data_IF_875418082047
#
_entry.id   IF_875418082047
#
_cell.length_a   1.000
_cell.length_b   1.000
_cell.length_c   1.000
_cell.angle_alpha   90.00
_cell.angle_beta   90.00
_cell.angle_gamma   90.00
#
_symmetry.space_group_name_H-M   'P 1'
#
loop_
_entity.id
_entity.type
_entity.pdbx_description
1 polymer ?
#
# COMPACT_ATOMS: atom_id res chain seq x y z
N UNK A 1 9.52 -36.96 57.69
CA UNK A 1 10.19 -37.46 56.11
C UNK A 1 8.65 -37.77 55.20
N UNK A 2 7.71 -38.62 55.20
CA UNK A 2 6.80 -38.77 54.51
C UNK A 2 6.22 -37.13 53.22
N UNK A 3 6.20 -36.80 54.69
CA UNK A 3 4.97 -35.02 54.03
C UNK A 3 6.31 -34.87 53.37
N UNK A 4 7.90 -34.05 53.26
CA UNK A 4 8.45 -33.59 52.73
C UNK A 4 8.79 -34.05 50.84
N UNK A 5 8.90 -35.75 51.31
CA UNK A 5 9.45 -36.41 50.29
C UNK A 5 7.85 -36.18 49.17
N UNK A 6 6.82 -36.07 49.65
CA UNK A 6 5.55 -35.71 48.99
C UNK A 6 5.50 -34.39 48.46
N UNK A 7 5.73 -33.54 48.73
CA UNK A 7 6.17 -32.13 48.07
C UNK A 7 6.74 -31.90 47.22
N UNK A 8 8.30 -32.78 47.25
CA UNK A 8 9.08 -32.56 46.08
C UNK A 8 8.23 -33.30 44.68
N UNK A 9 8.02 -34.53 44.98
CA UNK A 9 7.29 -35.28 43.78
C UNK A 9 6.30 -34.70 43.35
N UNK A 10 5.19 -32.77 44.31
CA UNK A 10 4.13 -32.78 43.57
C UNK A 10 5.20 -31.18 42.49
N UNK A 11 6.04 -31.11 43.51
CA UNK A 11 6.65 -29.36 42.62
C UNK A 11 7.86 -30.15 41.47
N UNK A 12 7.81 -31.78 41.37
CA UNK A 12 8.97 -31.85 39.70
C UNK A 12 7.40 -32.76 38.86
N UNK A 13 6.41 -33.10 39.47
CA UNK A 13 5.14 -32.95 38.35
C UNK A 13 4.79 -31.66 37.96
N UNK A 14 4.62 -30.27 38.43
CA UNK A 14 4.37 -29.19 37.97
C UNK A 14 5.25 -28.53 37.47
N UNK A 15 6.44 -28.97 37.28
CA UNK A 15 7.80 -28.29 36.59
C UNK A 15 7.62 -29.21 34.96
N UNK A 16 7.89 -30.39 34.84
CA UNK A 16 7.37 -31.19 33.74
C UNK A 16 5.86 -30.59 33.17
N UNK A 17 5.20 -29.74 33.57
CA UNK A 17 4.04 -29.82 32.59
C UNK A 17 4.15 -28.39 31.69
N UNK A 18 5.31 -27.90 32.07
CA UNK A 18 5.90 -26.42 31.27
C UNK A 18 6.81 -26.71 30.20
N UNK A 19 7.30 -27.86 30.11
CA UNK A 19 7.85 -28.08 28.73
C UNK A 19 6.86 -28.71 27.61
N UNK A 20 6.12 -29.26 27.43
CA UNK A 20 5.32 -29.84 26.45
C UNK A 20 4.71 -29.23 25.07
N UNK A 21 4.90 -27.64 25.26
CA UNK A 21 4.03 -26.65 24.52
C UNK A 21 4.42 -25.69 23.57
N UNK A 22 5.45 -26.92 23.15
CA UNK A 22 5.27 -26.50 21.56
C UNK A 22 5.77 -27.57 20.84
N UNK A 23 5.13 -28.05 20.13
CA UNK A 23 5.08 -29.55 18.95
C UNK A 23 3.46 -29.17 18.38
N UNK A 24 3.11 -28.05 17.92
CA UNK A 24 2.29 -27.90 16.80
C UNK A 24 2.68 -27.70 15.29
N UNK A 25 3.13 -28.62 14.31
CA UNK A 25 3.86 -28.23 13.18
C UNK A 25 3.00 -27.60 12.16
N UNK A 26 2.73 -26.15 12.70
CA UNK A 26 2.02 -25.78 11.67
C UNK A 26 3.00 -25.44 10.57
N UNK A 27 2.41 -25.97 9.25
CA UNK A 27 3.72 -26.22 8.21
C UNK A 27 3.62 -24.29 8.25
N UNK A 28 5.07 -24.49 8.25
CA UNK A 28 5.82 -23.03 8.06
C UNK A 28 5.51 -23.43 6.16
N UNK A 29 5.07 -23.04 5.99
CA UNK A 29 4.98 -22.93 4.36
C UNK A 29 6.51 -21.82 3.87
N UNK A 30 7.47 -22.80 3.67
CA UNK A 30 8.23 -22.20 3.07
C UNK A 30 8.24 -21.09 2.26
N UNK A 31 8.33 -19.82 3.12
CA UNK A 31 8.57 -18.62 2.17
C UNK A 31 9.24 -18.63 1.46
N UNK A 32 9.42 -18.70 -0.07
CA UNK A 32 10.14 -19.29 -1.02
C UNK A 32 10.59 -17.78 -1.37
N UNK A 33 11.68 -16.86 -0.89
CA UNK A 33 12.23 -16.29 -1.00
C UNK A 33 12.04 -15.46 -2.11
N UNK A 34 11.53 -14.86 -2.80
CA UNK A 34 10.71 -13.89 -4.01
C UNK A 34 12.33 -13.22 -4.83
N UNK A 35 13.39 -12.99 -4.08
CA UNK A 35 14.46 -12.52 -4.64
C UNK A 35 14.41 -12.52 -5.97
N UNK A 36 13.96 -12.97 -6.99
CA UNK A 36 13.79 -13.34 -8.38
C UNK A 36 12.76 -12.76 -9.42
N UNK A 37 11.46 -12.22 -8.64
CA UNK A 37 10.52 -11.89 -9.36
C UNK A 37 10.31 -10.24 -9.60
N UNK A 38 10.38 -9.89 -10.15
CA UNK A 38 10.26 -8.08 -10.26
C UNK A 38 8.84 -7.70 -10.36
N UNK A 39 8.06 -8.90 -9.20
CA UNK A 39 6.49 -8.50 -8.70
C UNK A 39 6.93 -7.95 -7.16
N UNK A 40 5.88 -6.69 -7.23
CA UNK A 40 6.08 -6.80 -5.30
C UNK A 40 4.55 -6.96 -5.00
N UNK A 41 5.00 -7.74 -4.09
CA UNK A 41 3.21 -7.72 -3.13
C UNK A 41 2.90 -6.99 -2.32
N UNK A 42 1.84 -6.17 -2.54
CA UNK A 42 1.24 -5.31 -0.78
C UNK A 42 0.13 -5.76 -0.41
N UNK A 43 0.34 -5.60 0.94
CA UNK A 43 -1.41 -6.25 1.15
C UNK A 43 -1.79 -5.05 1.68
N UNK A 44 -3.20 -4.93 1.55
CA UNK A 44 -4.02 -3.58 1.90
C UNK A 44 -4.84 -4.41 3.03
N UNK A 45 -5.09 -3.29 3.85
CA UNK A 45 -6.22 -3.76 4.86
C UNK A 45 -7.91 -3.24 4.42
N UNK A 46 -8.29 -2.90 3.14
CA UNK A 46 -9.35 -2.64 3.10
C UNK A 46 -9.36 -3.45 1.51
N UNK A 47 -10.90 -3.74 1.93
CA UNK A 47 -11.38 -4.57 0.38
C UNK A 47 -11.45 -3.24 -0.52
N UNK A 48 -11.18 -4.03 -2.17
CA UNK A 48 -11.38 -3.10 -3.30
C UNK A 48 -12.79 -3.27 -3.54
N UNK A 49 -13.85 -2.96 -2.89
CA UNK A 49 -15.27 -3.03 -3.13
C UNK A 49 -15.87 -2.06 -3.44
N UNK A 50 -15.33 -0.63 -4.46
CA UNK A 50 -15.21 0.32 -5.07
C UNK A 50 -15.20 0.34 -6.46
N UNK A 51 -15.64 1.65 -7.22
CA UNK A 51 -15.10 1.72 -8.63
C UNK A 51 -13.38 1.93 -9.04
N UNK A 52 -13.24 1.10 -9.72
CA UNK A 52 -11.63 1.55 -10.14
C UNK A 52 -11.99 2.60 -11.27
N UNK A 53 -12.97 3.52 -11.58
CA UNK A 53 -12.68 5.01 -12.11
C UNK A 53 -12.32 5.94 -10.93
N UNK A 54 -11.19 6.71 -11.28
CA UNK A 54 -10.34 7.47 -10.22
C UNK A 54 -11.73 9.16 -10.56
N UNK A 55 -12.65 8.77 -11.12
CA UNK A 55 -13.12 10.11 -10.70
C UNK A 55 -14.56 9.67 -10.63
N UNK A 56 -15.42 8.34 -9.88
CA UNK A 56 -16.23 7.42 -9.19
C UNK A 56 -15.95 6.92 -7.65
N UNK A 57 -14.08 6.71 -7.40
CA UNK A 57 -13.66 5.94 -6.10
C UNK A 57 -14.27 6.70 -4.91
N UNK A 58 -14.64 6.49 -4.17
CA UNK A 58 -15.00 7.45 -2.73
C UNK A 58 -14.05 6.86 -1.91
N UNK A 59 -14.18 5.28 -1.58
CA UNK A 59 -12.98 4.83 -0.89
C UNK A 59 -11.63 4.94 -0.65
N UNK A 60 -11.19 4.97 0.98
CA UNK A 60 -9.46 5.29 0.67
C UNK A 60 -8.94 4.26 0.83
N UNK A 61 -8.81 2.81 0.46
CA UNK A 61 -8.59 1.93 0.35
C UNK A 61 -8.36 1.53 -1.27
N UNK A 62 -9.07 1.77 -2.13
CA UNK A 62 -9.66 1.80 -3.56
C UNK A 62 -8.56 3.18 -4.16
N UNK A 63 -8.52 4.32 -3.21
CA UNK A 63 -7.89 5.37 -4.26
C UNK A 63 -6.46 5.21 -3.62
N UNK A 64 -5.95 4.71 -2.45
CA UNK A 64 -4.52 4.38 -2.48
C UNK A 64 -3.52 3.61 -3.20
N UNK A 65 -4.67 2.33 -3.87
CA UNK A 65 -4.75 2.36 -4.98
C UNK A 65 -4.07 2.89 -6.72
N UNK A 66 -5.29 3.55 -6.36
CA UNK A 66 -5.58 4.28 -8.16
C UNK A 66 -4.47 4.93 -8.05
N UNK A 67 -3.94 5.95 -7.01
CA UNK A 67 -2.41 6.62 -7.05
C UNK A 67 -1.56 6.25 -7.70
N UNK A 68 -1.20 4.66 -7.50
CA UNK A 68 -0.20 4.10 -8.40
C UNK A 68 -0.58 3.47 -9.96
N UNK A 69 -1.78 4.22 -10.28
CA UNK A 69 -2.28 3.73 -11.90
C UNK A 69 -2.43 4.80 -12.60
N UNK A 70 -2.85 5.65 -12.06
CA UNK A 70 -3.53 6.95 -12.29
C UNK A 70 -2.73 8.35 -11.69
N UNK A 71 -2.09 9.34 -12.89
CA UNK A 71 -1.59 10.45 -11.49
C UNK A 71 -2.39 11.35 -12.74
N UNK A 72 -2.44 12.29 -11.95
CA UNK A 72 -3.15 13.73 -12.57
C UNK A 72 -1.94 15.11 -13.31
N UNK A 73 -2.65 15.89 -12.93
CA UNK A 73 -1.60 17.22 -13.17
C UNK A 73 -0.43 17.41 -12.18
N UNK A 74 -1.40 17.36 -11.01
CA UNK A 74 -0.33 17.58 -9.56
C UNK A 74 -0.78 16.04 -8.97
N UNK A 75 -0.22 15.92 -7.84
CA UNK A 75 0.26 15.04 -7.08
C UNK A 75 0.66 15.34 -5.77
N UNK A 76 -0.23 14.56 -4.64
CA UNK A 76 0.13 15.22 -3.47
C UNK A 76 1.39 14.48 -2.78
N UNK A 77 2.04 15.41 -1.96
CA UNK A 77 3.13 14.55 -1.60
C UNK A 77 3.17 14.05 -0.15
N UNK A 78 4.14 13.22 0.55
CA UNK A 78 4.06 12.96 2.10
C UNK A 78 3.18 14.28 3.01
N UNK A 79 4.60 14.94 2.79
CA UNK A 79 3.66 16.04 3.88
C UNK A 79 2.25 16.92 3.70
N UNK A 80 1.74 16.97 2.86
CA UNK A 80 0.22 17.47 1.93
C UNK A 80 0.06 18.42 1.11
N UNK A 81 1.34 18.86 0.81
CA UNK A 81 1.19 19.74 -0.27
C UNK A 81 1.47 19.03 -1.93
N UNK A 82 1.40 19.98 -2.89
CA UNK A 82 1.00 19.56 -4.54
C UNK A 82 2.20 19.74 -5.01
N UNK A 83 2.66 18.72 -5.38
CA UNK A 83 3.60 18.75 -6.74
C UNK A 83 3.24 18.29 -8.32
N UNK A 84 4.13 19.10 -9.24
CA UNK A 84 3.76 18.98 -10.45
C UNK A 84 3.88 17.04 -10.66
N UNK A 85 3.02 16.62 -11.67
CA UNK A 85 2.96 15.16 -12.18
C UNK A 85 3.04 15.13 -13.45
N UNK A 86 2.19 15.14 -14.39
CA UNK A 86 1.28 14.73 -15.60
C UNK A 86 1.93 16.46 -16.10
N UNK A 87 1.82 17.32 -15.71
CA UNK A 87 2.51 19.13 -15.55
C UNK A 87 3.73 18.77 -15.16
N UNK A 88 4.84 19.39 -15.79
CA UNK A 88 5.74 20.10 -15.62
C UNK A 88 5.86 21.25 -14.68
N UNK A 89 4.94 22.07 -15.06
CA UNK A 89 4.90 23.22 -14.44
C UNK A 89 3.70 23.86 -14.16
N UNK A 90 2.80 24.52 -13.37
CA UNK A 90 1.87 25.48 -13.55
C UNK A 90 2.07 26.96 -12.86
N UNK A 91 1.39 28.01 -13.11
CA UNK A 91 1.19 29.02 -13.35
C UNK A 91 -0.35 29.37 -12.66
N UNK A 92 -0.34 30.74 -11.82
CA UNK A 92 -1.79 31.15 -11.23
C UNK A 92 -1.84 32.69 -11.40
N UNK A 93 -2.72 32.79 -12.14
CA UNK A 93 -3.12 34.41 -12.26
C UNK A 93 -3.20 35.43 -10.60
N UNK A 94 -2.79 36.59 -11.04
CA UNK A 94 -2.46 37.23 -9.73
C UNK A 94 -4.06 37.47 -9.09
N UNK A 95 -5.14 37.42 -9.61
CA UNK A 95 -6.65 37.04 -8.97
C UNK A 95 -6.40 36.01 -9.15
N UNK A 96 -6.22 35.01 -9.10
CA UNK A 96 -6.24 33.66 -9.05
C UNK A 96 -7.58 32.80 -9.31
N UNK A 97 -7.72 33.39 -10.22
CA UNK A 97 -9.41 32.68 -11.24
C UNK A 97 -8.29 31.65 -12.57
N UNK A 98 -7.38 31.84 -12.71
CA UNK A 98 -6.70 31.06 -13.77
C UNK A 98 -5.66 30.24 -13.64
N UNK A 99 -5.32 28.97 -13.76
CA UNK A 99 -4.59 28.55 -13.67
C UNK A 99 -3.77 27.68 -14.99
N UNK A 100 -2.73 28.22 -15.48
CA UNK A 100 -2.18 27.42 -16.69
C UNK A 100 -1.02 26.77 -15.99
N UNK A 101 -1.32 25.32 -16.91
CA UNK A 101 -0.48 24.17 -17.13
C UNK A 101 0.52 23.95 -17.78
N UNK A 102 1.61 23.31 -17.95
CA UNK A 102 2.14 23.01 -19.23
C UNK A 102 2.59 22.05 -18.90
N UNK A 103 2.18 20.89 -19.94
CA UNK A 103 2.28 19.25 -20.27
C UNK A 103 3.89 18.85 -19.79
N UNK A 104 4.07 17.84 -19.15
CA UNK A 104 5.70 17.25 -19.00
C UNK A 104 5.49 16.97 -20.92
N UNK A 105 6.78 16.79 -20.93
CA UNK A 105 7.35 15.97 -22.44
C UNK A 105 7.79 14.73 -22.49
N UNK A 106 6.69 14.11 -23.18
CA UNK A 106 6.76 12.45 -23.40
C UNK A 106 6.18 11.54 -22.42
N UNK A 107 5.30 12.20 -22.03
CA UNK A 107 3.94 11.72 -21.18
C UNK A 107 3.19 10.69 -21.66
N UNK A 108 2.90 9.45 -21.17
CA UNK A 108 2.36 8.43 -22.06
C UNK A 108 1.07 7.52 -21.12
N UNK A 109 0.47 7.10 -22.22
CA UNK A 109 -0.65 6.42 -21.32
C UNK A 109 -0.21 5.13 -21.27
N UNK A 110 -0.59 3.98 -20.68
CA UNK A 110 -0.46 2.78 -20.53
C UNK A 110 -0.27 1.87 -21.90
N UNK A 111 -0.99 2.54 -22.79
CA UNK A 111 -1.12 1.88 -24.17
C UNK A 111 0.05 2.44 -25.11
N UNK A 112 0.89 2.81 -24.47
CA UNK A 112 2.22 3.95 -25.05
C UNK A 112 1.70 5.25 -25.89
N UNK A 113 0.33 5.78 -26.07
CA UNK A 113 0.07 6.66 -26.60
C UNK A 113 0.38 8.11 -26.12
N UNK A 114 0.63 8.94 -26.71
CA UNK A 114 1.38 10.12 -25.85
C UNK A 114 0.44 11.10 -25.19
N UNK A 115 0.07 11.57 -24.13
CA UNK A 115 -1.18 12.41 -23.70
C UNK A 115 -0.59 13.58 -24.13
N UNK A 116 -1.64 14.44 -24.50
CA UNK A 116 -2.13 15.85 -24.95
C UNK A 116 -3.13 16.66 -24.72
N UNK A 117 -2.88 17.86 -24.67
CA UNK A 117 -3.89 19.00 -24.19
C UNK A 117 -5.33 18.18 -23.75
N UNK A 118 -6.05 18.34 -25.06
CA UNK A 118 -6.64 17.66 -25.23
C UNK A 118 -7.53 16.69 -24.37
N UNK A 119 -6.59 15.38 -24.47
CA UNK A 119 -7.20 13.96 -23.18
C UNK A 119 -7.21 14.85 -21.81
N UNK A 120 -6.23 16.27 -21.56
CA UNK A 120 -6.50 16.50 -19.85
C UNK A 120 -8.05 17.38 -19.95
N UNK A 121 -8.52 17.79 -21.37
CA UNK A 121 -9.66 18.62 -20.92
C UNK A 121 -10.80 17.62 -21.35
N UNK A 122 -10.68 16.41 -22.20
CA UNK A 122 -11.64 15.51 -21.61
C UNK A 122 -12.18 14.60 -20.56
N UNK A 123 -10.74 15.11 -20.04
CA UNK A 123 -10.63 13.87 -18.23
C UNK A 123 -11.77 14.86 -17.14
#
# INVERSE_FOLDING_TARGET
>A
MKKKFLALVLLMTLLGTVLSGCGDGSAAEKQKSRADTNELVVGIAQDLDDSLDPHKTVKAGTREVMFNVFEGLMKPTPDGDLTPAVAERYTVSEDRLTYTFTLRDGVKFHNGDTVTAEDVVYS
#
